data_IF_594867995240
#
_entry.id   IF_594867995240
#
_cell.length_a   1.000
_cell.length_b   1.000
_cell.length_c   1.000
_cell.angle_alpha   90.00
_cell.angle_beta   90.00
_cell.angle_gamma   90.00
#
_symmetry.space_group_name_H-M   'P 1'
#
loop_
_entity.id
_entity.type
_entity.pdbx_description
1 polymer ?
#
# COMPACT_ATOMS: atom_id res chain seq x y z
N UNK A 1 34.66 -13.36 29.06
CA UNK A 1 33.20 -13.51 29.50
C UNK A 1 32.05 -12.11 29.10
N UNK A 2 32.71 -11.29 27.74
CA UNK A 2 31.53 -9.73 27.74
C UNK A 2 31.34 -9.66 25.99
N UNK A 3 31.07 -10.69 25.44
CA UNK A 3 30.92 -10.35 24.09
C UNK A 3 29.28 -10.31 23.50
N UNK A 4 28.61 -11.37 24.64
CA UNK A 4 27.47 -11.80 24.90
C UNK A 4 26.01 -10.68 25.28
N UNK A 5 27.03 -10.16 25.54
CA UNK A 5 25.73 -8.99 26.45
C UNK A 5 25.43 -7.67 25.44
N UNK A 6 26.43 -7.61 24.54
CA UNK A 6 26.58 -6.49 23.76
C UNK A 6 25.65 -6.67 22.34
N UNK A 7 25.18 -7.81 21.59
CA UNK A 7 24.51 -8.15 20.96
C UNK A 7 23.25 -8.39 21.24
N UNK A 8 23.01 -8.74 22.56
CA UNK A 8 21.30 -9.13 22.82
C UNK A 8 20.79 -7.42 22.77
N UNK A 9 21.29 -6.71 23.24
CA UNK A 9 20.80 -5.50 23.45
C UNK A 9 20.13 -4.73 22.40
N UNK A 10 21.32 -4.80 21.12
CA UNK A 10 21.33 -4.23 19.80
C UNK A 10 20.13 -4.71 18.92
N UNK A 11 19.72 -5.82 18.64
CA UNK A 11 18.67 -6.70 18.34
C UNK A 11 17.55 -5.98 19.18
N UNK A 12 16.87 -5.78 20.54
CA UNK A 12 15.61 -5.34 21.13
C UNK A 12 15.80 -3.76 20.53
N UNK A 13 16.50 -3.09 20.37
CA UNK A 13 16.63 -1.74 19.86
C UNK A 13 15.93 -1.64 19.10
N UNK A 14 16.59 -2.32 17.74
CA UNK A 14 16.13 -2.74 16.42
C UNK A 14 15.09 -3.42 16.25
N UNK A 15 14.25 -4.09 16.72
CA UNK A 15 12.65 -4.91 17.03
C UNK A 15 11.73 -3.93 17.32
N UNK A 16 12.49 -3.24 19.03
CA UNK A 16 11.35 -1.65 19.19
C UNK A 16 11.24 -0.78 17.99
N UNK A 17 12.15 -0.38 17.43
CA UNK A 17 12.30 0.43 16.37
C UNK A 17 11.32 0.50 15.60
N UNK A 18 11.39 -1.10 14.79
CA UNK A 18 10.77 -1.61 13.89
C UNK A 18 8.57 -1.44 14.24
N UNK A 19 8.84 -1.67 15.40
CA UNK A 19 7.19 -1.90 15.67
C UNK A 19 6.91 -0.28 16.30
N UNK A 20 7.56 0.66 16.44
CA UNK A 20 6.91 2.07 16.12
C UNK A 20 6.98 2.62 14.98
N UNK A 21 7.92 2.41 13.97
CA UNK A 21 7.50 2.58 12.53
C UNK A 21 6.23 1.74 12.10
N UNK A 22 5.76 0.54 12.45
CA UNK A 22 4.86 -0.12 11.84
C UNK A 22 3.74 0.65 12.22
N UNK A 23 3.48 1.03 13.85
CA UNK A 23 2.62 1.35 14.18
C UNK A 23 2.61 2.96 13.83
N UNK A 24 3.32 3.98 13.96
CA UNK A 24 3.28 5.16 12.86
C UNK A 24 3.08 5.12 12.00
N UNK A 25 2.88 4.39 11.01
CA UNK A 25 2.55 4.09 9.67
C UNK A 25 1.25 3.87 9.71
N UNK A 26 0.70 3.08 10.36
CA UNK A 26 -0.52 2.22 10.18
C UNK A 26 -1.56 3.35 10.76
N UNK A 27 -0.98 4.57 12.03
CA UNK A 27 -2.01 5.58 12.58
C UNK A 27 -2.03 6.53 11.39
N UNK A 28 -0.78 6.52 10.58
CA UNK A 28 -1.27 7.17 9.30
C UNK A 28 -2.14 7.14 8.15
N UNK A 29 -2.04 6.00 7.98
CA UNK A 29 -3.40 5.22 7.10
C UNK A 29 -4.60 5.51 7.73
N UNK A 30 -4.70 5.73 8.64
CA UNK A 30 -6.21 5.83 9.51
C UNK A 30 -6.98 7.70 9.05
N UNK A 31 -6.95 7.41 7.79
CA UNK A 31 -7.68 8.91 7.45
C UNK A 31 -8.60 8.64 6.12
N UNK A 32 -9.16 9.76 5.37
CA UNK A 32 -9.73 9.82 4.20
C UNK A 32 -8.74 10.00 3.31
N UNK A 33 -8.71 9.31 1.92
CA UNK A 33 -7.76 9.70 1.25
C UNK A 33 -8.48 10.27 -0.51
N UNK A 34 -8.21 10.88 -0.71
CA UNK A 34 -8.13 11.48 -2.41
C UNK A 34 -8.00 10.81 -3.32
N UNK A 35 -8.82 10.10 -4.34
CA UNK A 35 -7.49 8.65 -5.09
C UNK A 35 -7.80 10.30 -6.31
N UNK A 36 -6.37 10.32 -7.19
CA UNK A 36 -6.11 11.57 -7.93
C UNK A 36 -5.72 10.86 -9.05
N UNK A 37 -5.08 9.64 -9.07
CA UNK A 37 -4.75 9.25 -10.08
C UNK A 37 -4.62 7.54 -10.46
N UNK A 38 -4.99 6.97 -11.43
CA UNK A 38 -4.53 5.11 -11.39
C UNK A 38 -3.19 5.46 -12.56
N UNK A 39 -2.49 4.69 -12.53
CA UNK A 39 -0.89 4.05 -13.09
C UNK A 39 -1.26 2.77 -13.62
N UNK A 40 -0.52 2.51 -14.76
CA UNK A 40 -0.52 1.04 -15.50
C UNK A 40 0.66 1.38 -15.74
N UNK A 41 1.57 0.41 -14.66
CA UNK A 41 2.77 -0.25 -15.30
C UNK A 41 3.01 -1.40 -16.14
N UNK A 42 4.01 -1.72 -16.81
CA UNK A 42 3.93 -2.96 -17.69
C UNK A 42 5.69 -3.91 -17.08
N UNK A 43 5.92 -4.79 -17.03
CA UNK A 43 7.02 -4.83 -16.10
C UNK A 43 7.08 -6.52 -16.93
N UNK A 44 8.53 -6.54 -17.17
CA UNK A 44 8.97 -8.09 -17.45
C UNK A 44 9.00 -9.09 -16.70
N UNK A 45 8.84 -10.26 -16.44
CA UNK A 45 8.75 -11.04 -15.38
C UNK A 45 9.71 -10.88 -14.20
N UNK A 46 10.90 -10.41 -14.60
CA UNK A 46 12.33 -10.12 -13.86
C UNK A 46 11.66 -8.54 -12.94
N UNK A 47 10.94 -7.99 -13.40
CA UNK A 47 10.50 -6.92 -12.64
C UNK A 47 11.06 -5.52 -13.34
N UNK A 48 12.13 -5.94 -14.49
CA UNK A 48 12.05 -4.55 -15.47
C UNK A 48 10.90 -3.58 -16.09
N UNK A 49 11.55 -2.87 -16.66
CA UNK A 49 10.51 -1.98 -17.66
C UNK A 49 10.45 -3.11 -19.00
N UNK A 50 8.74 -3.28 -19.26
CA UNK A 50 8.97 -3.77 -20.13
C UNK A 50 8.64 -2.96 -22.18
N UNK A 51 9.51 -3.13 -22.54
CA UNK A 51 9.77 -2.33 -23.72
C UNK A 51 8.92 -2.82 -24.70
N UNK A 52 8.27 -3.38 -24.65
CA UNK A 52 6.96 -3.46 -25.56
C UNK A 52 5.36 -2.86 -25.75
N UNK A 53 5.18 -2.42 -24.27
CA UNK A 53 3.82 -1.49 -23.69
C UNK A 53 4.20 -0.62 -23.19
N UNK A 54 3.52 0.60 -23.30
CA UNK A 54 3.63 1.99 -22.52
C UNK A 54 2.63 1.52 -21.26
N UNK A 55 3.57 2.40 -20.63
CA UNK A 55 3.22 2.80 -19.00
C UNK A 55 1.81 4.20 -19.39
N UNK A 56 1.07 3.65 -18.52
CA UNK A 56 -0.31 5.01 -18.59
C UNK A 56 -0.53 5.38 -17.21
N UNK A 57 -0.72 7.00 -17.14
CA UNK A 57 -1.57 7.47 -15.94
C UNK A 57 -2.85 8.47 -16.17
N UNK A 58 -4.08 7.85 -15.33
CA UNK A 58 -5.15 8.19 -15.89
C UNK A 58 -5.50 9.55 -14.68
N UNK A 59 -5.75 10.69 -14.60
CA UNK A 59 -5.67 11.33 -13.70
C UNK A 59 -7.68 11.06 -12.86
N UNK A 60 -7.86 10.95 -12.05
CA UNK A 60 -9.41 10.99 -11.72
C UNK A 60 -10.05 12.41 -10.81
N UNK A 61 -10.52 12.96 -11.60
CA UNK A 61 -11.26 14.48 -11.24
C UNK A 61 -12.43 13.78 -10.39
N UNK A 62 -12.78 13.09 -10.48
CA UNK A 62 -14.17 12.69 -9.56
C UNK A 62 -13.61 13.35 -7.92
N UNK A 63 -14.39 13.96 -7.40
CA UNK A 63 -14.41 14.42 -6.35
C UNK A 63 -14.61 13.53 -4.78
N UNK A 64 -15.32 12.74 -5.22
CA UNK A 64 -16.08 11.61 -4.63
C UNK A 64 -15.42 10.22 -4.64
N UNK A 65 -13.97 10.23 -5.62
CA UNK A 65 -13.28 9.13 -5.49
C UNK A 65 -12.24 9.09 -4.31
N UNK A 66 -12.59 8.28 -3.77
CA UNK A 66 -12.17 8.21 -1.84
C UNK A 66 -11.76 6.76 -1.54
N UNK A 67 -11.00 6.56 -0.15
CA UNK A 67 -10.73 5.62 0.18
C UNK A 67 -10.69 6.18 1.72
N UNK A 68 -11.18 5.68 2.74
CA UNK A 68 -11.24 5.71 4.33
C UNK A 68 -10.94 4.63 4.87
N UNK A 69 -9.51 4.44 5.90
CA UNK A 69 -9.29 3.30 6.50
C UNK A 69 -9.48 4.07 8.25
N UNK A 70 -10.13 3.10 8.44
CA UNK A 70 -10.75 3.42 10.16
C UNK A 70 -9.58 2.36 10.89
N UNK A 71 -9.52 3.04 12.38
CA UNK A 71 -8.80 2.46 13.39
C UNK A 71 -9.13 0.85 13.48
N UNK A 72 -10.56 0.54 13.69
CA UNK A 72 -11.24 -0.55 13.79
C UNK A 72 -10.93 -1.54 12.86
N UNK A 73 -10.44 -1.26 12.12
CA UNK A 73 -10.58 -2.47 10.58
C UNK A 73 -11.73 -2.17 9.53
N UNK A 74 -13.06 -0.90 10.13
CA UNK A 74 -13.64 -0.84 8.75
C UNK A 74 -12.92 -0.15 7.52
N UNK A 75 -13.31 -0.09 6.62
CA UNK A 75 -13.00 0.49 5.15
C UNK A 75 -14.20 1.08 4.79
N UNK A 76 -14.32 2.14 4.08
CA UNK A 76 -15.03 3.07 3.34
C UNK A 76 -14.63 3.40 1.29
N UNK A 77 -15.69 3.12 0.84
CA UNK A 77 -14.98 3.68 -0.74
C UNK A 77 -16.54 4.27 -1.37
N UNK A 78 -16.41 4.60 -2.53
CA UNK A 78 -17.16 4.91 -3.42
C UNK A 78 -18.61 3.68 -3.53
N UNK A 79 -17.72 2.54 -3.61
CA UNK A 79 -17.89 0.68 -4.29
C UNK A 79 -18.57 0.55 -2.99
N UNK A 80 -18.74 0.96 -1.85
CA UNK A 80 -19.27 0.26 -0.64
C UNK A 80 -18.30 0.20 0.32
N UNK A 81 -19.27 -0.06 1.84
CA UNK A 81 -18.41 -0.62 3.16
C UNK A 81 -17.82 -1.52 3.35
N UNK A 82 -16.90 -1.91 3.59
CA UNK A 82 -15.91 -3.31 4.01
C UNK A 82 -15.44 -3.14 5.22
N UNK A 83 -14.59 -4.15 5.05
CA UNK A 83 -13.47 -4.48 5.92
C UNK A 83 -11.91 -4.48 5.43
N UNK A 84 -10.89 -3.95 6.00
CA UNK A 84 -9.29 -4.23 6.06
C UNK A 84 -8.67 -5.08 7.04
N UNK A 85 -7.98 -5.74 7.11
CA UNK A 85 -6.57 -6.60 7.64
C UNK A 85 -5.29 -5.77 7.32
N UNK A 86 -4.50 -5.64 7.76
CA UNK A 86 -2.76 -5.02 7.59
C UNK A 86 -2.07 -6.35 8.10
N UNK A 87 -1.20 -6.10 7.18
CA UNK A 87 -0.05 -7.65 7.27
C UNK A 87 1.50 -7.07 6.41
N UNK A 88 2.40 -6.42 7.60
CA UNK A 88 3.14 -6.06 7.04
C UNK A 88 3.03 -4.67 6.31
N UNK A 89 3.38 -4.59 4.77
CA UNK A 89 3.17 -3.32 4.07
C UNK A 89 1.86 -3.65 2.95
N UNK A 90 1.13 -4.79 3.38
CA UNK A 90 0.35 -5.29 2.60
C UNK A 90 -1.38 -4.71 3.44
N UNK A 91 -2.12 -4.30 2.59
CA UNK A 91 -3.76 -4.02 3.51
C UNK A 91 -4.10 -4.92 2.45
N UNK A 92 -5.32 -5.95 2.92
CA UNK A 92 -5.95 -6.76 2.63
C UNK A 92 -7.68 -6.12 2.34
N UNK A 93 -8.31 -5.60 1.56
CA UNK A 93 -9.71 -5.44 1.91
C UNK A 93 -10.65 -6.33 1.29
N UNK A 94 -12.18 -6.61 1.83
CA UNK A 94 -13.01 -7.47 1.59
C UNK A 94 -14.33 -5.99 1.15
N UNK A 95 -14.73 -6.05 -0.03
CA UNK A 95 -15.82 -5.01 -0.39
C UNK A 95 -16.25 -6.04 -1.76
N UNK A 96 -17.09 -6.02 -1.40
CA UNK A 96 -17.71 -7.29 -2.60
C UNK A 96 -17.23 -8.04 -3.52
N UNK A 97 -16.08 -8.90 -2.49
CA UNK A 97 -15.11 -9.30 -3.07
C UNK A 97 -13.95 -9.39 -1.89
N UNK A 98 -12.16 -10.10 -2.59
CA UNK A 98 -11.10 -10.21 -1.50
C UNK A 98 -10.12 -9.72 -2.53
N UNK A 99 -9.77 -8.25 -1.88
CA UNK A 99 -8.44 -7.41 -2.90
C UNK A 99 -7.30 -7.06 -2.01
N UNK A 100 -6.06 -7.29 -2.18
CA UNK A 100 -4.96 -7.54 -1.32
C UNK A 100 -3.87 -6.37 -2.45
N UNK A 101 -3.37 -5.45 -1.39
CA UNK A 101 -2.29 -4.18 -2.16
C UNK A 101 -1.10 -4.45 -1.30
N UNK A 102 -0.33 -4.05 -1.58
CA UNK A 102 1.23 -3.38 -1.03
C UNK A 102 0.70 -2.07 -0.78
N UNK A 103 0.94 -1.20 0.28
CA UNK A 103 0.68 0.22 0.48
C UNK A 103 2.32 1.26 0.71
N UNK A 104 2.44 2.16 0.61
CA UNK A 104 3.53 3.08 0.58
C UNK A 104 2.78 4.47 1.05
N UNK A 105 2.93 5.21 2.24
CA UNK A 105 2.91 6.48 2.51
C UNK A 105 4.15 7.27 2.45
N UNK A 106 3.74 8.28 1.95
CA UNK A 106 4.94 9.12 1.02
C UNK A 106 4.73 10.31 1.18
N UNK A 107 4.91 11.43 1.48
CA UNK A 107 4.37 13.07 1.15
C UNK A 107 2.85 13.38 1.75
N UNK A 108 2.34 12.72 2.60
CA UNK A 108 0.89 12.90 2.46
C UNK A 108 0.28 12.02 1.36
N UNK A 109 1.21 11.21 0.84
CA UNK A 109 -0.14 10.40 -0.54
C UNK A 109 0.38 8.84 -0.23
N UNK A 110 -0.94 8.50 -0.39
CA UNK A 110 -1.17 6.63 -0.37
C UNK A 110 -0.83 6.29 -1.26
N UNK A 111 0.14 5.11 -1.69
CA UNK A 111 -0.27 4.51 -3.05
C UNK A 111 -0.68 3.19 -2.75
N UNK A 112 -1.33 2.82 -3.69
CA UNK A 112 -1.74 1.25 -3.62
C UNK A 112 -1.58 0.68 -4.67
N UNK A 113 -0.24 -0.32 -4.55
CA UNK A 113 0.39 -1.67 -5.45
C UNK A 113 -0.86 -2.95 -5.41
N UNK A 114 -1.20 -3.42 -6.82
CA UNK A 114 -1.45 -4.07 -7.30
C UNK A 114 -0.95 -5.01 -8.46
N UNK A 115 -0.06 -6.14 -8.23
CA UNK A 115 0.14 -7.44 -9.54
C UNK A 115 -0.42 -8.42 -10.04
N UNK A 116 -0.44 -7.83 -11.62
CA UNK A 116 -1.48 -9.14 -12.07
C UNK A 116 -0.58 -9.76 -12.99
N UNK A 117 0.23 -11.18 -12.90
CA UNK A 117 0.75 -11.58 -13.56
C UNK A 117 0.43 -11.94 -15.09
N UNK A 118 1.02 -11.59 -16.30
CA UNK A 118 0.34 -12.66 -17.64
C UNK A 118 1.56 -13.64 -18.14
N UNK A 119 0.92 -14.17 -19.55
CA UNK A 119 2.14 -15.14 -19.78
C UNK A 119 3.62 -14.82 -19.77
N UNK A 120 3.97 -13.01 -20.42
CA UNK A 120 4.95 -12.54 -20.92
C UNK A 120 5.31 -11.81 -20.38
N UNK A 121 4.49 -10.83 -19.03
CA UNK A 121 4.60 -9.56 -18.21
C UNK A 121 4.10 -9.38 -17.10
N UNK A 122 4.21 -8.71 -16.30
CA UNK A 122 3.56 -8.46 -14.96
C UNK A 122 3.05 -6.89 -14.96
N UNK A 123 1.70 -7.02 -14.70
CA UNK A 123 1.05 -5.24 -14.74
C UNK A 123 1.01 -4.97 -13.48
N UNK A 124 1.44 -4.04 -13.50
CA UNK A 124 1.28 -3.56 -12.04
C UNK A 124 0.00 -2.45 -12.09
N UNK A 125 -0.35 -2.15 -11.51
CA UNK A 125 -1.47 -1.13 -11.24
C UNK A 125 -1.70 -0.23 -9.77
N UNK A 126 -1.31 0.94 -9.73
CA UNK A 126 -0.61 1.76 -8.98
C UNK A 126 -1.87 2.96 -8.66
N UNK A 127 -2.55 2.95 -7.12
CA UNK A 127 -3.50 3.95 -7.17
C UNK A 127 -2.91 5.07 -6.42
N UNK A 128 -3.26 5.99 -6.86
CA UNK A 128 -2.12 6.99 -6.40
C UNK A 128 -3.66 8.16 -5.64
N UNK A 129 -3.45 8.24 -4.42
CA UNK A 129 -4.39 8.75 -3.79
C UNK A 129 -3.36 9.54 -2.51
N UNK A 130 -4.51 11.54 -2.07
CA UNK A 130 -4.02 12.24 -1.17
C UNK A 130 -4.70 12.28 -0.08
N UNK A 131 -4.03 12.89 1.14
CA UNK A 131 -4.98 13.04 1.94
C UNK A 131 -5.61 14.19 2.06
N UNK A 132 -6.97 14.24 2.35
CA UNK A 132 -7.81 15.60 2.43
C UNK A 132 -7.25 16.29 3.38
#
# INVERSE_FOLDING_TARGET
>A
MTLLIKTFTTAILALISISEIQQKQQSELFKKWRIVADEMIYLNLDGTPHQGYRDRIDSIKAKDAFFEFRPNGDFRSIEGDGTYILSGDSVHLKISGEASFKYVLQDSSLYLYSDSKRTDYIRREVLHAKSW
#
